data_IF_898383133895
#
_entry.id   IF_898383133895
#
_cell.length_a   1.000
_cell.length_b   1.000
_cell.length_c   1.000
_cell.angle_alpha   90.00
_cell.angle_beta   90.00
_cell.angle_gamma   90.00
#
_symmetry.space_group_name_H-M   'P 1'
#
loop_
_entity.id
_entity.type
_entity.pdbx_description
1 polymer ?
#
# COMPACT_ATOMS: atom_id res chain seq x y z
N UNK A 1 -2.04 43.64 9.24
CA UNK A 1 -3.01 42.92 10.27
C UNK A 1 -2.73 41.22 9.97
N UNK A 2 -1.22 40.82 9.51
CA UNK A 2 -1.83 39.22 8.53
C UNK A 2 -1.07 38.53 9.42
N UNK A 3 -0.20 39.13 10.63
CA UNK A 3 0.88 38.07 11.78
C UNK A 3 0.05 37.64 12.49
N UNK A 4 -0.86 38.58 13.18
CA UNK A 4 -1.37 37.69 14.41
C UNK A 4 -2.34 36.54 14.47
N UNK A 5 -3.32 36.04 13.52
CA UNK A 5 -3.90 34.92 12.84
C UNK A 5 -2.84 33.64 12.69
N UNK A 6 -1.79 33.61 12.80
CA UNK A 6 -1.15 32.36 12.11
C UNK A 6 -0.10 31.97 14.15
N UNK A 7 -0.15 32.94 14.69
CA UNK A 7 0.43 32.98 16.03
C UNK A 7 -0.91 32.13 16.80
N UNK A 8 -2.05 32.38 16.57
CA UNK A 8 -2.93 31.90 17.51
C UNK A 8 -3.02 30.23 16.95
N UNK A 9 -3.30 29.95 15.93
CA UNK A 9 -3.07 28.60 15.71
C UNK A 9 -2.38 27.70 15.78
N UNK A 10 -1.19 28.14 15.83
CA UNK A 10 0.13 27.66 16.61
C UNK A 10 0.27 27.09 17.84
N UNK A 11 -0.48 28.47 18.88
CA UNK A 11 -0.05 28.57 19.91
C UNK A 11 -1.68 27.26 20.47
N UNK A 12 -2.97 26.91 19.67
CA UNK A 12 -3.86 26.32 20.30
C UNK A 12 -3.34 24.65 19.69
N UNK A 13 -2.57 24.58 18.53
CA UNK A 13 -2.00 23.15 18.31
C UNK A 13 -0.73 23.14 19.45
N UNK A 14 -0.13 23.44 20.13
CA UNK A 14 1.12 24.01 20.74
C UNK A 14 0.24 22.81 22.44
N UNK A 15 -0.56 24.01 22.40
CA UNK A 15 -1.58 23.62 23.86
C UNK A 15 -2.42 22.16 23.48
N UNK A 16 -3.02 21.70 22.38
CA UNK A 16 -3.36 20.69 22.05
C UNK A 16 -2.18 19.59 22.12
N UNK A 17 -1.37 19.27 21.74
CA UNK A 17 -0.11 18.50 21.90
C UNK A 17 0.86 18.52 23.20
N UNK A 18 0.69 19.59 23.75
CA UNK A 18 1.07 19.41 25.14
C UNK A 18 0.23 18.86 26.40
N UNK A 19 -1.14 18.73 25.85
CA UNK A 19 -2.23 17.98 26.65
C UNK A 19 -2.01 16.64 26.22
N UNK A 20 -2.08 16.09 24.78
CA UNK A 20 -1.52 14.66 24.52
C UNK A 20 -0.47 13.72 24.77
N UNK A 21 0.98 15.25 25.59
CA UNK A 21 1.72 14.33 25.93
C UNK A 21 1.13 14.45 27.71
N UNK A 22 0.34 14.88 28.11
CA UNK A 22 -0.07 15.07 29.68
C UNK A 22 -1.11 13.84 29.90
N UNK A 23 -1.57 13.60 28.57
CA UNK A 23 -2.32 12.00 28.57
C UNK A 23 -1.37 10.53 28.27
N UNK A 24 -0.66 11.09 27.30
CA UNK A 24 -0.05 9.74 27.61
C UNK A 24 1.42 9.29 28.58
N UNK A 25 1.57 10.58 29.11
CA UNK A 25 2.72 10.35 30.21
C UNK A 25 1.77 9.71 31.39
N UNK A 26 0.58 9.72 31.51
CA UNK A 26 -0.61 9.56 32.43
C UNK A 26 -1.01 8.41 32.16
N UNK A 27 -1.05 7.51 31.18
CA UNK A 27 -1.52 6.39 30.16
C UNK A 27 -2.70 5.66 31.14
N UNK A 28 -2.69 4.59 31.24
CA UNK A 28 -4.13 4.18 31.98
C UNK A 28 -5.07 4.77 33.11
N UNK A 29 -3.69 5.62 33.83
CA UNK A 29 -4.25 6.32 35.44
C UNK A 29 -5.24 7.48 34.96
N UNK A 30 -5.24 7.98 33.49
CA UNK A 30 -6.33 9.62 33.35
C UNK A 30 -7.59 9.27 33.41
N UNK A 31 -7.88 9.95 34.42
CA UNK A 31 -9.80 10.26 34.51
C UNK A 31 -10.10 10.22 33.16
N UNK A 32 -11.56 9.75 33.34
CA UNK A 32 -12.15 9.29 32.09
C UNK A 32 -12.38 10.68 30.76
N UNK A 33 -12.68 11.79 31.26
CA UNK A 33 -13.33 13.09 31.22
C UNK A 33 -12.00 13.14 30.53
N UNK A 34 -10.58 13.44 30.72
CA UNK A 34 -9.22 13.74 30.26
C UNK A 34 -9.19 12.51 29.18
N UNK A 35 -9.75 11.68 28.95
CA UNK A 35 -9.36 10.81 27.70
C UNK A 35 -10.55 11.45 26.55
N UNK A 36 -11.89 11.40 26.97
CA UNK A 36 -12.54 12.70 26.34
C UNK A 36 -12.08 13.74 25.61
N UNK A 37 -11.72 14.63 26.46
CA UNK A 37 -10.93 16.12 25.43
C UNK A 37 -9.54 15.23 24.95
N UNK A 38 -9.18 14.67 24.79
CA UNK A 38 -8.12 14.09 24.57
C UNK A 38 -8.26 13.35 22.19
N UNK A 39 -9.76 12.74 22.57
CA UNK A 39 -10.22 12.40 21.84
C UNK A 39 -10.53 13.57 20.86
N UNK A 40 -11.27 15.00 21.46
CA UNK A 40 -11.39 15.93 20.50
C UNK A 40 -10.09 16.19 19.66
N UNK A 41 -8.72 16.09 21.03
CA UNK A 41 -7.82 17.03 20.46
C UNK A 41 -7.11 16.47 19.13
N UNK A 42 -7.37 15.26 19.10
CA UNK A 42 -6.57 14.57 17.66
C UNK A 42 -7.91 15.14 16.97
N UNK A 43 -9.08 15.58 16.72
CA UNK A 43 -9.77 15.99 15.81
C UNK A 43 -9.45 17.57 15.06
N UNK A 44 -8.83 17.93 16.56
CA UNK A 44 -8.57 19.69 16.76
C UNK A 44 -6.89 19.73 15.59
N UNK A 45 -6.05 18.57 16.05
CA UNK A 45 -4.73 18.64 15.34
C UNK A 45 -4.79 18.40 13.99
N UNK A 46 -5.76 17.04 13.34
CA UNK A 46 -5.78 16.68 12.39
C UNK A 46 -6.73 18.11 11.72
N UNK A 47 -7.77 18.89 11.99
CA UNK A 47 -8.21 19.96 10.97
C UNK A 47 -7.27 21.30 10.70
N UNK A 48 -6.12 21.34 12.01
CA UNK A 48 -5.37 22.43 11.89
C UNK A 48 -4.18 21.92 10.97
N UNK A 49 -4.34 20.56 11.40
CA UNK A 49 -2.75 20.25 10.25
C UNK A 49 -3.25 20.02 8.82
N UNK A 50 -4.81 19.90 8.44
CA UNK A 50 -5.05 19.96 7.05
C UNK A 50 -5.03 21.50 6.73
N UNK A 51 -5.51 22.49 7.67
CA UNK A 51 -5.62 23.88 7.54
C UNK A 51 -4.41 24.45 7.13
N UNK A 52 -3.25 24.05 7.83
CA UNK A 52 -1.77 24.45 7.85
C UNK A 52 -0.99 23.88 6.05
N UNK A 53 -1.32 22.48 5.90
CA UNK A 53 -1.25 21.79 4.55
C UNK A 53 -2.23 22.91 3.54
N UNK A 54 -3.35 23.09 3.60
CA UNK A 54 -3.92 24.04 2.59
C UNK A 54 -2.94 25.07 2.57
N UNK A 55 -2.78 25.78 3.42
CA UNK A 55 -2.49 27.12 3.31
C UNK A 55 -0.91 27.16 2.83
N UNK A 56 0.04 25.82 2.96
CA UNK A 56 1.06 25.86 2.79
C UNK A 56 1.19 25.26 0.89
N UNK A 57 0.05 24.68 1.08
CA UNK A 57 -0.39 24.46 -0.80
C UNK A 57 -0.78 25.92 -1.25
N UNK A 58 -1.45 26.59 -0.72
CA UNK A 58 -1.40 27.76 -1.64
C UNK A 58 -0.73 28.83 -1.17
N UNK A 59 0.38 28.85 -0.62
CA UNK A 59 1.65 29.38 -0.44
C UNK A 59 2.83 28.92 -1.51
N UNK A 60 2.53 27.70 -1.37
CA UNK A 60 3.74 26.95 -2.65
C UNK A 60 3.27 27.61 -3.50
N UNK A 61 1.95 27.29 -4.00
CA UNK A 61 1.14 27.94 -5.29
C UNK A 61 1.56 29.16 -5.48
N UNK A 62 1.24 30.08 -4.85
CA UNK A 62 1.35 31.50 -4.79
C UNK A 62 2.97 31.67 -5.22
N UNK A 63 3.64 31.01 -4.65
CA UNK A 63 5.32 31.92 -4.58
C UNK A 63 5.89 30.91 -5.80
N UNK A 64 5.25 29.72 -6.10
CA UNK A 64 6.26 29.02 -7.03
C UNK A 64 5.39 29.43 -8.46
N UNK A 65 4.15 29.50 -8.66
CA UNK A 65 3.97 30.00 -10.06
C UNK A 65 4.18 31.18 -10.48
N UNK A 66 4.60 32.01 -10.34
CA UNK A 66 5.10 33.61 -10.24
C UNK A 66 6.15 33.62 -11.09
N UNK A 67 6.86 32.39 -11.70
CA UNK A 67 7.61 32.50 -12.83
C UNK A 67 7.01 30.77 -13.73
N UNK A 68 6.73 31.53 -15.23
CA UNK A 68 6.09 30.50 -15.98
C UNK A 68 7.09 29.21 -15.84
N UNK A 69 8.09 29.05 -15.71
CA UNK A 69 8.87 28.48 -16.19
C UNK A 69 8.64 27.33 -14.22
N UNK A 70 8.27 27.62 -13.78
CA UNK A 70 7.95 27.14 -12.39
C UNK A 70 6.43 26.43 -12.18
N UNK A 71 5.84 27.17 -13.13
CA UNK A 71 4.20 26.83 -13.06
C UNK A 71 4.12 25.66 -14.37
N UNK A 72 4.99 25.95 -15.32
CA UNK A 72 5.03 24.43 -16.33
C UNK A 72 5.28 22.77 -15.41
N UNK A 73 6.62 23.18 -14.84
CA UNK A 73 7.23 22.21 -14.04
C UNK A 73 6.37 21.39 -13.09
N UNK A 74 5.52 22.23 -12.25
CA UNK A 74 4.46 21.98 -11.26
C UNK A 74 3.57 21.06 -11.92
N UNK A 75 2.66 21.80 -13.04
CA UNK A 75 1.63 21.13 -13.74
C UNK A 75 2.50 19.73 -14.41
N UNK A 76 3.39 19.34 -14.65
CA UNK A 76 3.72 18.57 -15.29
C UNK A 76 3.98 17.53 -14.21
N UNK A 77 4.57 17.77 -13.17
CA UNK A 77 4.86 16.90 -12.16
C UNK A 77 3.39 15.88 -11.82
N UNK A 78 2.50 16.90 -11.02
CA UNK A 78 1.16 16.80 -10.71
C UNK A 78 0.30 15.92 -11.82
N UNK A 79 0.78 16.10 -12.84
CA UNK A 79 0.23 15.20 -14.05
C UNK A 79 0.60 13.56 -14.76
N UNK A 80 1.90 14.05 -14.03
CA UNK A 80 2.97 12.80 -14.68
C UNK A 80 3.20 11.59 -13.48
N UNK A 81 3.49 12.90 -12.27
CA UNK A 81 4.57 11.98 -10.85
C UNK A 81 3.07 11.55 -10.49
N UNK A 82 1.91 11.91 -9.85
CA UNK A 82 1.02 11.77 -9.24
C UNK A 82 -0.01 10.93 -9.66
N UNK A 83 -0.18 10.56 -10.76
CA UNK A 83 -0.39 9.10 -11.32
C UNK A 83 -0.03 7.72 -10.96
N UNK A 84 1.65 8.33 -11.54
CA UNK A 84 2.42 7.26 -11.04
C UNK A 84 2.47 6.79 -9.94
N UNK A 85 2.50 7.62 -8.72
CA UNK A 85 3.01 7.67 -7.45
C UNK A 85 1.61 6.70 -6.88
N UNK A 86 0.39 7.17 -7.33
CA UNK A 86 -0.83 6.63 -6.92
C UNK A 86 -1.48 4.86 -8.01
N UNK A 87 -0.63 4.83 -8.85
CA UNK A 87 -1.31 3.35 -9.75
C UNK A 87 0.16 2.44 -9.10
N UNK A 88 1.36 3.17 -8.70
CA UNK A 88 2.18 1.61 -8.06
C UNK A 88 1.52 1.77 -6.71
N UNK A 89 1.35 2.59 -5.94
CA UNK A 89 0.50 2.48 -4.29
C UNK A 89 -0.33 1.57 -4.46
N UNK A 90 -1.42 1.42 -5.63
CA UNK A 90 -1.98 0.71 -5.68
C UNK A 90 -1.85 -0.63 -5.75
N UNK A 91 -1.20 -0.89 -6.77
CA UNK A 91 -0.49 -2.49 -7.00
C UNK A 91 0.21 -2.74 -5.80
N UNK A 92 0.95 -2.19 -5.15
CA UNK A 92 2.23 -2.45 -4.01
C UNK A 92 0.82 -2.69 -3.21
N UNK A 93 0.16 -2.07 -3.06
CA UNK A 93 -1.43 -2.25 -1.89
C UNK A 93 -1.90 -3.34 -2.37
N UNK A 94 -2.65 -3.63 -3.53
CA UNK A 94 -3.63 -4.74 -4.27
C UNK A 94 -2.38 -5.88 -4.06
N UNK A 95 -1.31 -5.75 -4.21
CA UNK A 95 -0.06 -7.11 -4.54
C UNK A 95 0.06 -7.77 -2.91
N UNK A 96 0.49 -6.83 -2.21
CA UNK A 96 0.29 -6.84 -0.51
C UNK A 96 -0.73 -7.69 0.13
N UNK A 97 -2.05 -7.38 -0.31
CA UNK A 97 -3.53 -7.82 0.23
C UNK A 97 -3.65 -9.36 -0.23
N UNK A 98 -3.40 -9.46 -1.60
CA UNK A 98 -3.61 -10.54 -2.61
C UNK A 98 -2.45 -11.61 -1.51
N UNK A 99 -1.42 -11.23 -1.88
CA UNK A 99 -0.19 -12.30 -0.85
C UNK A 99 -1.02 -12.31 0.53
N UNK A 100 -1.39 -11.97 1.14
CA UNK A 100 -1.37 -12.04 3.07
C UNK A 100 -2.83 -12.69 2.71
N UNK A 101 -4.21 -12.23 1.41
CA UNK A 101 -5.33 -13.39 1.25
C UNK A 101 -4.87 -14.99 0.88
N UNK A 102 -4.00 -14.79 -0.27
CA UNK A 102 -3.39 -16.07 -0.18
C UNK A 102 -3.14 -16.96 0.55
N UNK A 103 -2.16 -16.68 1.43
CA UNK A 103 -0.94 -17.12 2.80
C UNK A 103 -1.84 -17.11 3.64
N UNK A 104 -3.23 -16.37 4.20
CA UNK A 104 -4.28 -16.81 4.83
C UNK A 104 -4.85 -17.79 4.82
N UNK A 105 -5.43 -18.27 3.12
CA UNK A 105 -6.01 -19.60 2.86
C UNK A 105 -5.47 -20.46 2.81
N UNK A 106 -3.82 -20.62 2.26
CA UNK A 106 -3.12 -21.65 2.46
C UNK A 106 -2.91 -22.13 4.23
N UNK A 107 -2.89 -21.77 4.76
CA UNK A 107 -2.21 -21.32 5.95
C UNK A 107 -3.65 -22.18 6.48
N UNK A 108 -5.10 -21.91 6.53
CA UNK A 108 -6.58 -22.40 6.89
C UNK A 108 -6.50 -24.00 6.00
N UNK A 109 -6.38 -24.17 5.07
CA UNK A 109 -6.58 -25.35 4.32
C UNK A 109 -5.47 -26.45 5.07
N UNK A 110 -4.20 -25.75 4.97
CA UNK A 110 -3.31 -26.77 6.01
C UNK A 110 -3.74 -27.64 7.49
N UNK A 111 -4.67 -26.54 8.36
CA UNK A 111 -5.05 -26.74 9.52
C UNK A 111 -6.17 -27.40 9.18
N UNK A 112 -7.58 -27.22 8.38
CA UNK A 112 -8.42 -28.03 8.39
C UNK A 112 -8.32 -29.44 7.75
N UNK A 113 -6.86 -29.70 6.63
CA UNK A 113 -6.68 -31.04 6.29
C UNK A 113 -6.26 -31.84 7.21
N UNK A 114 -5.54 -30.79 8.34
CA UNK A 114 -4.98 -31.59 9.76
C UNK A 114 -6.35 -32.04 10.42
N UNK A 115 -7.65 -31.63 10.52
CA UNK A 115 -8.86 -31.68 11.26
C UNK A 115 -9.57 -33.09 10.71
N UNK A 116 -9.41 -32.83 8.96
CA UNK A 116 -9.75 -33.87 8.36
C UNK A 116 -9.45 -34.94 8.39
N UNK A 117 -7.64 -34.87 8.36
CA UNK A 117 -7.07 -36.34 8.34
C UNK A 117 -7.28 -37.05 10.42
N UNK A 118 -8.22 -35.72 11.10
CA UNK A 118 -8.02 -36.55 12.81
C UNK A 118 -9.49 -37.05 12.40
N UNK A 119 -10.61 -36.50 12.02
CA UNK A 119 -11.90 -37.35 11.45
C UNK A 119 -11.83 -38.36 10.92
N UNK A 120 -10.79 -38.46 9.68
CA UNK A 120 -10.60 -39.62 9.01
C UNK A 120 -10.23 -40.68 9.68
N UNK A 121 -9.37 -40.88 10.69
CA UNK A 121 -8.34 -41.56 11.51
C UNK A 121 -9.41 -42.34 12.22
N UNK A 122 -10.09 -40.93 13.15
CA UNK A 122 -11.66 -41.56 14.03
C UNK A 122 -12.61 -42.50 13.62
N UNK A 123 -12.81 -42.31 12.23
CA UNK A 123 -13.67 -43.28 11.62
C UNK A 123 -13.07 -44.89 10.60
N UNK A 124 -12.01 -44.29 10.64
CA UNK A 124 -11.41 -46.12 9.75
C UNK A 124 -11.23 -46.86 11.27
N UNK A 125 -10.48 -45.83 12.52
CA UNK A 125 -10.80 -46.60 13.53
C UNK A 125 -12.15 -47.28 14.18
N UNK A 126 -13.13 -46.66 14.31
CA UNK A 126 -14.58 -47.03 14.11
C UNK A 126 -14.89 -47.83 13.76
N UNK A 127 -14.28 -47.89 12.15
CA UNK A 127 -14.56 -49.55 12.02
C UNK A 127 -13.95 -50.50 12.21
N UNK A 128 -12.47 -50.21 12.02
CA UNK A 128 -11.70 -51.55 12.76
C UNK A 128 -12.30 -52.00 14.07
N UNK A 129 -12.53 -51.71 15.12
CA UNK A 129 -13.35 -51.69 16.15
C UNK A 129 -14.54 -52.45 16.00
N UNK A 130 -15.52 -52.20 15.11
CA UNK A 130 -16.96 -53.00 14.97
C UNK A 130 -16.13 -54.87 14.94
N UNK A 131 -15.53 -54.86 14.31
CA UNK A 131 -14.83 -56.32 14.24
C UNK A 131 -14.47 -56.73 15.32
N UNK A 132 -14.28 -56.32 16.77
CA UNK A 132 -13.64 -56.64 17.71
C UNK A 132 -14.14 -57.21 18.06
N UNK A 133 -13.69 -58.57 19.15
CA UNK A 133 -14.79 -59.58 20.26
C UNK A 133 -14.19 -59.73 21.40
N UNK A 134 -13.00 -58.73 21.76
CA UNK A 134 -12.40 -58.67 23.36
C UNK A 134 -11.02 -57.21 23.36
N UNK A 135 -11.31 -56.87 24.93
CA UNK A 135 -10.35 -55.61 25.30
C UNK A 135 -9.27 -55.80 25.12
N UNK A 136 -8.70 -56.51 24.92
CA UNK A 136 -7.34 -56.43 24.44
C UNK A 136 -6.90 -56.62 22.99
N UNK A 137 -7.83 -56.88 21.95
CA UNK A 137 -8.07 -57.09 20.49
C UNK A 137 -8.11 -55.62 20.18
N UNK A 138 -8.85 -54.54 20.87
CA UNK A 138 -9.02 -52.93 20.98
C UNK A 138 -8.12 -52.54 21.15
N UNK A 139 -6.99 -52.70 22.34
CA UNK A 139 -5.52 -51.99 22.75
C UNK A 139 -4.79 -52.40 21.56
N UNK A 140 -5.18 -53.71 21.11
CA UNK A 140 -3.99 -53.53 20.02
C UNK A 140 -4.22 -53.05 18.29
N UNK A 141 -5.61 -52.69 18.22
CA UNK A 141 -6.38 -52.02 17.16
C UNK A 141 -5.94 -50.46 17.56
N UNK A 142 -5.88 -49.79 18.53
CA UNK A 142 -5.14 -48.58 18.42
C UNK A 142 -3.84 -48.13 18.47
N UNK A 143 -3.45 -49.16 19.33
CA UNK A 143 -1.38 -48.89 18.99
C UNK A 143 -1.39 -49.15 17.70
N UNK A 144 -1.57 -50.32 17.01
CA UNK A 144 -1.36 -50.64 15.29
C UNK A 144 -1.84 -49.17 14.42
N UNK A 145 -2.91 -48.32 14.66
CA UNK A 145 -3.29 -47.57 14.06
C UNK A 145 -2.02 -46.14 14.27
N UNK A 146 -2.17 -45.91 15.79
CA UNK A 146 -1.42 -45.00 15.97
C UNK A 146 0.10 -45.31 15.29
N UNK A 147 1.01 -46.14 15.74
CA UNK A 147 2.12 -46.41 15.33
C UNK A 147 2.14 -46.02 13.62
N UNK A 148 0.82 -45.92 12.56
CA UNK A 148 1.01 -45.90 11.79
C UNK A 148 1.40 -44.24 11.18
N UNK A 149 0.48 -43.76 12.08
CA UNK A 149 0.59 -42.29 12.53
C UNK A 149 1.21 -41.32 12.86
N UNK A 150 1.85 -41.93 14.03
CA UNK A 150 2.99 -41.08 14.92
C UNK A 150 3.95 -40.43 13.95
N UNK A 151 4.51 -40.94 12.59
CA UNK A 151 5.49 -40.72 11.88
C UNK A 151 5.13 -39.68 10.96
N UNK A 152 3.44 -39.23 10.95
CA UNK A 152 2.82 -38.03 9.94
C UNK A 152 2.67 -36.46 10.85
N UNK A 153 1.74 -37.35 12.53
CA UNK A 153 1.66 -36.78 13.54
C UNK A 153 2.32 -37.08 14.81
N UNK A 154 3.71 -36.85 15.48
CA UNK A 154 4.26 -37.17 16.42
C UNK A 154 3.45 -36.27 18.10
N UNK A 155 3.23 -37.28 18.75
CA UNK A 155 2.48 -36.82 19.40
C UNK A 155 0.95 -37.33 19.64
N UNK A 156 0.47 -38.04 18.66
CA UNK A 156 -1.18 -38.52 18.44
C UNK A 156 -1.14 -39.38 19.22
N UNK A 157 -2.47 -39.06 19.27
CA UNK A 157 -3.40 -39.80 20.69
C UNK A 157 -4.18 -39.91 20.24
N UNK A 158 -5.14 -41.25 20.49
CA UNK A 158 -6.09 -42.05 20.34
C UNK A 158 -6.84 -42.81 21.69
N UNK A 159 -8.12 -43.02 21.70
CA UNK A 159 -9.03 -43.08 23.21
C UNK A 159 -10.23 -43.36 22.74
N UNK A 160 -10.84 -44.37 23.31
CA UNK A 160 -12.34 -44.55 23.27
C UNK A 160 -12.61 -44.81 24.18
N UNK A 161 -13.55 -43.63 24.23
CA UNK A 161 -14.70 -42.89 25.47
C UNK A 161 -16.08 -43.45 25.62
N UNK A 162 -15.91 -43.89 26.59
CA UNK A 162 -17.91 -43.96 27.22
C UNK A 162 -18.91 -42.74 27.04
N UNK A 163 -19.73 -43.53 26.35
CA UNK A 163 -21.20 -41.99 26.36
C UNK A 163 -21.00 -41.15 26.99
N UNK A 164 -21.26 -39.96 27.42
CA UNK A 164 -21.94 -38.99 28.99
C UNK A 164 -22.86 -39.31 29.19
N UNK A 165 -22.84 -39.61 30.66
CA UNK A 165 -24.05 -40.06 31.38
C UNK A 165 -24.82 -41.27 31.57
N UNK A 166 -24.04 -42.46 30.68
CA UNK A 166 -24.40 -43.58 31.01
C UNK A 166 -23.33 -44.49 31.62
N UNK A 167 -23.39 -45.33 32.86
CA UNK A 167 -22.55 -45.51 33.51
C UNK A 167 -22.39 -46.99 33.11
N UNK A 168 -21.19 -46.97 32.24
CA UNK A 168 -20.34 -47.52 32.08
C UNK A 168 -19.30 -48.44 33.00
N UNK A 169 -19.56 -50.02 33.19
CA UNK A 169 -19.19 -51.17 34.12
C UNK A 169 -17.84 -51.28 33.42
N UNK A 170 -16.75 -50.56 34.50
CA UNK A 170 -15.40 -50.38 34.12
C UNK A 170 -14.75 -50.12 32.73
N UNK A 171 -14.34 -48.86 33.38
CA UNK A 171 -13.60 -48.29 31.86
C UNK A 171 -12.98 -48.75 31.18
N UNK A 172 -13.25 -49.21 29.62
CA UNK A 172 -12.43 -49.83 28.67
C UNK A 172 -11.91 -48.44 28.06
N UNK A 173 -11.49 -47.04 29.10
CA UNK A 173 -10.71 -46.44 28.37
C UNK A 173 -9.44 -46.58 27.90
N UNK A 174 -9.56 -47.34 26.72
CA UNK A 174 -8.47 -47.81 26.13
C UNK A 174 -7.75 -47.05 25.32
N UNK A 175 -6.48 -46.25 25.75
CA UNK A 175 -5.79 -45.01 25.11
C UNK A 175 -4.68 -45.97 24.72
N UNK A 176 -4.25 -45.30 22.91
CA UNK A 176 -2.70 -45.41 22.49
C UNK A 176 -2.58 -44.00 22.37
N UNK A 177 -0.96 -43.80 23.15
CA UNK A 177 -0.44 -42.48 22.61
C UNK A 177 0.22 -42.08 24.09
N UNK A 178 0.33 -40.52 24.39
CA UNK A 178 0.83 -39.78 25.69
C UNK A 178 -0.40 -38.67 25.33
N UNK A 179 -0.76 -38.50 26.48
CA UNK A 179 -2.00 -37.66 26.54
C UNK A 179 -1.62 -35.93 27.57
N UNK A 180 0.05 -35.59 26.68
CA UNK A 180 0.77 -34.94 27.72
C UNK A 180 -0.24 -33.62 27.02
N UNK A 181 -1.18 -33.12 26.26
CA UNK A 181 -1.96 -31.84 25.86
C UNK A 181 -2.88 -32.16 26.39
N UNK A 182 -3.69 -32.59 27.18
CA UNK A 182 -4.53 -32.70 27.66
C UNK A 182 -4.80 -33.34 29.24
N UNK A 183 -5.43 -32.96 29.94
CA UNK A 183 -5.57 -33.80 31.24
C UNK A 183 -6.35 -35.31 31.08
N UNK A 184 -6.02 -35.94 30.53
CA UNK A 184 -6.86 -37.23 30.23
C UNK A 184 -8.23 -37.73 29.19
N UNK A 185 -8.15 -38.86 28.85
CA UNK A 185 -9.26 -38.48 27.42
C UNK A 185 -10.14 -37.53 27.72
N UNK A 186 -10.64 -36.95 26.82
CA UNK A 186 -11.55 -36.39 26.99
C UNK A 186 -13.06 -36.90 26.76
N UNK A 187 -14.15 -36.27 27.11
CA UNK A 187 -15.59 -36.89 27.92
C UNK A 187 -15.93 -36.82 26.26
N UNK A 188 -17.02 -37.62 25.98
CA UNK A 188 -17.89 -37.76 25.07
C UNK A 188 -18.40 -36.80 25.22
N UNK A 189 -18.86 -35.85 23.79
CA UNK A 189 -19.17 -34.28 24.09
C UNK A 189 -20.96 -34.71 23.14
N UNK A 190 -21.84 -34.01 24.25
CA UNK A 190 -23.54 -34.04 23.73
C UNK A 190 -24.13 -33.72 22.46
N UNK A 191 -22.91 -32.72 21.95
CA UNK A 191 -23.60 -32.20 20.21
C UNK A 191 -23.03 -33.03 18.98
N UNK A 192 -21.96 -33.98 19.17
CA UNK A 192 -21.74 -34.76 18.19
C UNK A 192 -22.57 -36.23 17.97
N UNK A 193 -23.21 -35.57 16.74
CA UNK A 193 -24.33 -36.53 16.16
C UNK A 193 -23.52 -38.29 15.54
N UNK A 194 -22.97 -38.17 14.55
CA UNK A 194 -21.95 -38.95 13.92
C UNK A 194 -20.27 -39.10 14.43
N UNK A 195 -20.13 -37.99 13.75
CA UNK A 195 -18.76 -38.00 12.86
C UNK A 195 -18.65 -36.08 13.38
N UNK A 196 -17.36 -35.42 13.81
CA UNK A 196 -17.27 -34.88 13.74
C UNK A 196 -15.66 -33.98 14.47
N UNK A 197 -15.28 -32.67 14.16
CA UNK A 197 -13.85 -32.34 14.98
C UNK A 197 -13.51 -30.69 14.65
N UNK A 198 -12.47 -30.64 15.11
CA UNK A 198 -12.37 -29.31 14.88
C UNK A 198 -10.86 -28.88 15.53
N UNK A 199 -10.08 -28.04 15.19
CA UNK A 199 -9.18 -27.00 16.35
C UNK A 199 -9.84 -26.63 17.94
N UNK A 200 -8.75 -27.18 18.39
CA UNK A 200 -9.21 -26.67 19.74
C UNK A 200 -7.50 -26.32 20.81
N UNK A 201 -7.90 -25.30 21.49
CA UNK A 201 -6.93 -25.08 22.40
C UNK A 201 -6.97 -25.85 23.63
N UNK A 202 -5.83 -26.22 24.14
CA UNK A 202 -5.81 -27.40 25.13
C UNK A 202 -4.80 -26.74 26.14
N UNK A 203 -5.01 -26.97 27.77
CA UNK A 203 -3.79 -26.76 28.19
C UNK A 203 -4.01 -27.40 29.75
N UNK A 204 -2.51 -27.86 30.05
CA UNK A 204 -2.09 -29.08 30.66
C UNK A 204 -0.94 -28.49 31.59
N UNK A 205 -1.12 -28.51 32.87
CA UNK A 205 0.19 -28.28 33.63
C UNK A 205 0.58 -26.76 33.45
N UNK A 206 -0.38 -25.76 33.38
CA UNK A 206 0.37 -24.41 32.59
C UNK A 206 0.85 -24.09 31.31
N UNK A 207 0.75 -25.21 30.12
CA UNK A 207 1.22 -25.03 29.35
C UNK A 207 0.22 -25.59 28.08
N UNK A 208 0.09 -24.48 27.07
CA UNK A 208 -1.11 -24.55 26.27
C UNK A 208 -0.50 -25.13 24.98
N UNK A 209 -1.10 -26.03 24.45
CA UNK A 209 -1.25 -26.56 23.16
C UNK A 209 -2.25 -26.51 22.14
N UNK A 210 -2.18 -27.06 20.62
CA UNK A 210 -2.98 -26.40 19.66
C UNK A 210 -3.32 -27.90 19.33
N UNK A 211 -4.45 -28.35 19.32
CA UNK A 211 -4.46 -30.04 18.72
C UNK A 211 -5.58 -29.48 18.27
N UNK A 212 -5.86 -30.73 16.85
CA UNK A 212 -6.67 -30.93 15.98
C UNK A 212 -7.14 -32.03 16.67
N UNK A 213 -8.77 -32.20 16.98
CA UNK A 213 -9.21 -33.55 17.69
C UNK A 213 -10.05 -34.01 16.28
N UNK A 214 -10.60 -35.20 16.25
CA UNK A 214 -11.78 -35.86 15.48
C UNK A 214 -11.81 -36.36 16.31
N UNK A 215 -13.66 -36.99 16.32
CA UNK A 215 -14.33 -37.96 16.81
C UNK A 215 -15.12 -38.61 16.37
N UNK A 216 -15.29 -39.79 16.08
CA UNK A 216 -16.50 -40.78 15.65
C UNK A 216 -17.30 -41.69 16.32
N UNK A 217 -18.56 -41.75 16.30
CA UNK A 217 -19.40 -42.20 16.89
C UNK A 217 -19.50 -43.99 16.45
N UNK A 218 -19.21 -45.09 17.22
CA UNK A 218 -19.10 -46.45 17.24
C UNK A 218 -20.15 -47.49 18.31
N UNK A 219 -20.65 -48.48 17.44
CA UNK A 219 -21.31 -49.50 18.11
C UNK A 219 -20.79 -50.56 18.83
N UNK A 220 -20.34 -50.89 19.81
CA UNK A 220 -19.45 -52.02 20.06
C UNK A 220 -20.37 -52.77 21.09
N UNK A 221 -20.14 -53.99 21.09
CA UNK A 221 -20.66 -54.92 22.01
C UNK A 221 -22.24 -54.26 22.66
N UNK A 222 -23.38 -53.87 21.26
CA UNK A 222 -24.62 -53.23 21.65
C UNK A 222 -24.53 -51.94 22.72
N UNK A 223 -23.19 -51.11 22.67
CA UNK A 223 -23.03 -49.85 23.32
C UNK A 223 -22.33 -49.48 22.62
N UNK A 224 -22.62 -47.63 22.88
CA UNK A 224 -22.32 -46.99 21.64
C UNK A 224 -20.99 -45.85 23.05
N UNK A 225 -19.57 -45.75 21.74
CA UNK A 225 -18.83 -45.57 22.53
C UNK A 225 -18.41 -44.47 21.34
N UNK A 226 -17.52 -43.25 21.74
CA UNK A 226 -16.73 -42.79 21.04
C UNK A 226 -15.19 -42.46 20.84
N UNK A 227 -15.05 -42.87 19.19
CA UNK A 227 -13.39 -43.18 19.19
C UNK A 227 -12.81 -41.52 19.35
N UNK A 228 -12.00 -40.83 20.08
CA UNK A 228 -11.57 -39.51 19.95
C UNK A 228 -10.16 -39.31 19.38
N UNK A 229 -9.76 -39.09 18.50
CA UNK A 229 -8.59 -39.14 18.15
C UNK A 229 -7.64 -37.29 18.20
N UNK A 230 -6.55 -37.55 18.64
CA UNK A 230 -6.10 -35.84 18.72
C UNK A 230 -5.03 -35.82 18.15
N UNK A 231 -4.39 -34.97 16.83
CA UNK A 231 -3.50 -34.62 16.71
C UNK A 231 -2.83 -33.54 16.94
N UNK A 232 -1.61 -33.26 17.69
CA UNK A 232 -0.77 -32.26 18.17
C UNK A 232 -0.47 -31.40 16.87
N UNK A 233 -0.65 -30.08 17.11
CA UNK A 233 0.43 -29.30 16.46
C UNK A 233 2.06 -29.11 17.19
N UNK A 234 2.39 -30.20 16.97
CA UNK A 234 3.85 -30.30 17.42
C UNK A 234 4.96 -29.88 16.10
N UNK A 235 5.99 -29.20 16.28
CA UNK A 235 7.07 -28.71 16.02
C UNK A 235 7.33 -29.53 14.53
N UNK A 236 7.25 -30.53 14.69
CA UNK A 236 7.80 -31.05 13.10
C UNK A 236 6.31 -30.83 12.07
N UNK A 237 4.90 -30.40 12.94
CA UNK A 237 3.45 -30.58 11.73
C UNK A 237 3.56 -29.19 11.66
N UNK A 238 4.01 -28.22 12.60
CA UNK A 238 4.29 -26.75 12.58
C UNK A 238 5.06 -26.23 11.15
N UNK A 239 6.37 -27.06 11.50
CA UNK A 239 7.70 -26.69 10.19
C UNK A 239 7.09 -27.74 8.62
N UNK A 240 6.13 -28.05 8.60
CA UNK A 240 5.65 -29.10 7.73
C UNK A 240 4.48 -27.71 6.69
N UNK A 241 3.58 -27.82 8.16
CA UNK A 241 2.55 -26.15 7.34
C UNK A 241 3.46 -25.10 6.93
N UNK A 242 4.68 -24.52 7.92
CA UNK A 242 5.11 -23.90 7.05
C UNK A 242 5.98 -23.72 5.83
N UNK A 243 6.36 -24.73 5.52
CA UNK A 243 7.05 -25.44 4.07
C UNK A 243 6.17 -25.69 2.93
N UNK A 244 4.73 -25.52 3.25
CA UNK A 244 3.85 -25.94 2.38
C UNK A 244 3.08 -24.46 1.93
N UNK A 245 2.52 -23.99 3.29
CA UNK A 245 2.30 -22.53 3.10
C UNK A 245 2.85 -21.43 2.79
N UNK A 246 4.46 -21.59 2.87
CA UNK A 246 5.40 -20.43 2.48
C UNK A 246 5.29 -19.47 3.78
N UNK A 247 5.09 -19.75 4.87
CA UNK A 247 4.50 -18.79 5.80
C UNK A 247 5.48 -19.04 7.62
N UNK A 248 5.75 -18.23 8.09
CA UNK A 248 6.28 -18.69 9.25
C UNK A 248 5.18 -18.53 10.96
N UNK A 249 4.44 -19.79 11.09
CA UNK A 249 3.82 -19.48 12.25
C UNK A 249 4.22 -18.56 13.17
N UNK A 250 3.62 -17.92 14.16
CA UNK A 250 4.51 -17.48 16.16
C UNK A 250 3.49 -17.70 17.18
N UNK A 251 2.12 -17.63 16.83
CA UNK A 251 1.26 -17.81 17.96
C UNK A 251 -0.08 -18.02 17.58
N UNK A 252 -1.62 -18.46 18.00
CA UNK A 252 -2.20 -18.79 18.05
C UNK A 252 -3.21 -18.47 19.66
N UNK A 253 -3.93 -17.67 19.46
CA UNK A 253 -4.74 -17.57 21.14
C UNK A 253 -6.43 -17.26 20.34
N UNK A 254 -7.38 -17.62 21.29
CA UNK A 254 -8.69 -17.04 21.21
C UNK A 254 -8.85 -16.03 21.69
N UNK A 255 -9.90 -15.35 21.20
CA UNK A 255 -10.49 -14.37 21.32
C UNK A 255 -11.81 -14.63 22.17
N UNK A 256 -11.55 -13.61 23.34
CA UNK A 256 -12.73 -14.28 24.32
C UNK A 256 -13.62 -12.94 24.25
N UNK A 257 -13.63 -11.58 23.78
CA UNK A 257 -14.49 -10.69 23.58
C UNK A 257 -14.85 -10.56 22.20
N UNK A 258 -16.19 -10.06 21.46
CA UNK A 258 -16.78 -9.94 20.76
C UNK A 258 -16.25 -8.36 19.91
N UNK A 259 -14.92 -7.75 20.60
CA UNK A 259 -14.33 -6.71 20.69
C UNK A 259 -13.09 -6.35 20.65
N UNK A 260 -12.35 -5.95 20.00
CA UNK A 260 -10.71 -5.11 20.33
C UNK A 260 -9.82 -6.38 20.55
N UNK A 261 -9.44 -7.56 20.31
CA UNK A 261 -8.33 -8.44 20.08
C UNK A 261 -7.47 -8.23 19.53
N UNK A 262 -7.27 -7.32 18.45
CA UNK A 262 -6.52 -7.09 17.71
C UNK A 262 -6.11 -5.72 17.62
N UNK A 263 -4.55 -4.97 18.15
CA UNK A 263 -4.10 -3.74 17.53
C UNK A 263 -2.92 -4.19 16.72
N UNK A 264 -3.01 -3.59 15.30
CA UNK A 264 -2.12 -3.60 14.24
C UNK A 264 -2.21 -5.27 13.91
N UNK A 265 -1.04 -5.32 13.30
CA UNK A 265 -0.65 -6.84 13.06
C UNK A 265 -0.08 -8.15 13.93
N UNK A 266 -0.82 -7.70 15.05
CA UNK A 266 -0.27 -8.30 16.22
C UNK A 266 -1.46 -8.86 16.93
N UNK A 267 -1.48 -9.86 17.56
CA UNK A 267 -2.74 -10.04 18.84
C UNK A 267 -2.31 -9.09 19.89
N UNK A 268 -3.54 -9.02 20.72
CA UNK A 268 -3.20 -7.78 21.88
C UNK A 268 -3.22 -9.19 23.25
N UNK A 269 -2.22 -8.46 24.09
CA UNK A 269 -1.35 -9.74 25.01
C UNK A 269 -3.03 -9.84 25.53
N UNK A 270 -3.14 -11.32 25.58
CA UNK A 270 -4.35 -11.61 25.90
C UNK A 270 -3.34 -12.99 26.44
N UNK A 271 -4.14 -14.18 27.90
CA UNK A 271 -3.58 -14.30 28.84
C UNK A 271 -3.19 -15.88 28.20
N UNK A 272 -4.03 -16.10 27.60
CA UNK A 272 -4.78 -17.47 26.23
C UNK A 272 -3.59 -17.72 24.90
N UNK A 273 -2.84 -17.64 24.83
CA UNK A 273 -1.51 -17.69 23.74
C UNK A 273 -0.72 -19.55 23.44
N UNK A 274 -0.90 -19.89 22.75
CA UNK A 274 0.10 -20.84 22.54
C UNK A 274 1.26 -20.25 21.30
N UNK A 275 2.42 -20.44 21.92
CA UNK A 275 3.31 -20.07 20.95
C UNK A 275 4.02 -21.12 20.00
N UNK A 276 4.02 -20.96 18.61
CA UNK A 276 4.22 -22.28 17.31
C UNK A 276 5.61 -22.11 17.19
N UNK A 277 5.98 -20.87 17.31
CA UNK A 277 7.97 -21.05 17.39
C UNK A 277 8.50 -20.05 17.79
N UNK A 278 9.74 -20.69 17.94
CA UNK A 278 10.72 -19.72 19.21
C UNK A 278 10.51 -18.29 18.53
N UNK A 279 10.50 -17.06 19.29
CA UNK A 279 10.45 -15.89 19.06
C UNK A 279 11.11 -15.28 18.00
N UNK A 280 10.91 -15.05 17.16
CA UNK A 280 12.38 -15.16 16.20
C UNK A 280 12.76 -13.55 16.11
N UNK A 281 14.19 -13.80 16.64
CA UNK A 281 14.91 -12.46 16.45
C UNK A 281 14.61 -11.13 15.33
N UNK A 282 14.87 -9.61 16.19
CA UNK A 282 14.62 -8.63 14.79
C UNK A 282 15.06 -8.87 13.42
N UNK A 283 16.56 -9.66 13.48
CA UNK A 283 17.22 -10.09 12.02
C UNK A 283 16.62 -10.89 11.17
N UNK A 284 15.69 -12.12 11.93
CA UNK A 284 14.96 -13.02 11.15
C UNK A 284 13.25 -12.78 10.80
N UNK A 285 12.97 -11.49 11.80
CA UNK A 285 11.91 -11.06 11.09
C UNK A 285 12.28 -10.03 10.10
N UNK A 286 12.80 -9.32 9.97
CA UNK A 286 13.36 -8.62 8.74
C UNK A 286 13.28 -8.67 7.27
N UNK A 287 12.60 -9.98 7.20
CA UNK A 287 12.22 -10.46 5.71
C UNK A 287 10.58 -10.56 5.30
N UNK A 288 9.44 -10.77 6.58
CA UNK A 288 8.45 -11.28 6.51
C UNK A 288 7.51 -10.01 7.05
N UNK A 289 6.43 -10.22 6.18
CA UNK A 289 4.83 -9.37 6.11
C UNK A 289 4.32 -9.75 7.27
N UNK A 290 4.18 -9.53 8.87
CA UNK A 290 3.42 -9.99 9.58
C UNK A 290 1.92 -10.00 9.11
N UNK A 291 1.31 -10.81 9.55
CA UNK A 291 -0.21 -11.21 9.46
C UNK A 291 -0.70 -11.42 10.73
N UNK A 292 -2.30 -11.44 10.71
CA UNK A 292 -3.29 -12.21 11.31
C UNK A 292 -4.27 -12.58 10.91
N UNK A 293 -4.33 -14.24 10.77
CA UNK A 293 -5.44 -14.61 10.44
C UNK A 293 -6.56 -15.19 11.27
N UNK A 294 -7.65 -15.49 11.04
CA UNK A 294 -9.00 -15.74 12.17
C UNK A 294 -8.65 -17.54 11.77
N UNK A 295 -9.39 -18.43 12.80
CA UNK A 295 -9.31 -19.56 12.60
C UNK A 295 -10.64 -19.97 13.40
N UNK A 296 -11.06 -20.57 12.92
CA UNK A 296 -12.37 -21.44 13.92
C UNK A 296 -11.95 -22.58 15.16
N UNK A 297 -12.10 -22.50 16.44
CA UNK A 297 -11.96 -23.10 17.30
C UNK A 297 -12.99 -23.62 17.99
N UNK A 298 -13.25 -24.48 18.20
CA UNK A 298 -14.03 -25.42 18.79
C UNK A 298 -13.81 -25.48 20.25
N UNK A 299 -15.38 -25.24 21.04
CA UNK A 299 -15.59 -25.31 22.31
C UNK A 299 -15.75 -27.00 22.49
N UNK A 300 -15.04 -28.07 22.70
CA UNK A 300 -15.30 -29.49 22.79
C UNK A 300 -16.30 -29.34 23.95
N UNK A 301 -16.63 -28.94 24.63
CA UNK A 301 -17.97 -29.13 25.72
C UNK A 301 -19.37 -28.87 25.25
N UNK A 302 -19.30 -27.91 24.23
CA UNK A 302 -20.63 -27.53 23.83
C UNK A 302 -21.01 -27.65 22.48
N UNK A 303 -20.03 -27.67 21.73
CA UNK A 303 -19.75 -28.01 20.32
C UNK A 303 -19.89 -26.27 19.57
N UNK A 304 -19.88 -25.54 20.10
CA UNK A 304 -19.90 -24.10 19.52
C UNK A 304 -18.37 -23.48 18.94
N UNK A 305 -18.34 -22.77 18.09
CA UNK A 305 -17.48 -22.49 17.27
C UNK A 305 -16.76 -21.01 17.70
N UNK A 306 -15.83 -20.87 18.48
CA UNK A 306 -14.92 -19.07 18.84
C UNK A 306 -13.97 -19.24 17.60
N UNK A 307 -14.18 -17.67 17.22
CA UNK A 307 -13.18 -17.38 16.57
C UNK A 307 -11.73 -17.14 17.14
N UNK A 308 -10.94 -17.52 17.33
CA UNK A 308 -9.51 -17.86 17.26
C UNK A 308 -8.69 -16.77 16.27
N UNK A 309 -7.62 -16.52 16.63
CA UNK A 309 -6.67 -15.57 15.83
C UNK A 309 -4.96 -16.70 16.06
N UNK A 310 -4.59 -16.16 14.30
CA UNK A 310 -3.17 -16.93 14.35
C UNK A 310 -2.16 -16.21 13.45
N UNK A 311 -1.49 -15.57 14.68
CA UNK A 311 -0.22 -14.74 14.04
C UNK A 311 0.79 -15.53 12.98
N UNK A 312 1.50 -14.71 11.99
CA UNK A 312 2.20 -15.76 11.51
C UNK A 312 3.20 -14.32 10.12
N UNK A 313 4.46 -14.52 9.82
CA UNK A 313 5.16 -13.92 8.68
C UNK A 313 4.85 -14.57 7.57
N UNK A 314 4.46 -13.97 6.57
CA UNK A 314 4.70 -14.13 4.87
C UNK A 314 5.97 -13.78 4.46
N UNK A 315 6.66 -14.34 3.44
CA UNK A 315 8.08 -14.44 2.82
C UNK A 315 7.40 -14.51 1.88
N UNK A 316 7.53 -13.21 1.04
CA UNK A 316 7.16 -12.75 -0.65
C UNK A 316 7.76 -13.94 -1.73
N UNK A 317 9.13 -13.69 -0.92
CA UNK A 317 9.82 -14.63 -2.62
C UNK A 317 9.74 -15.77 -2.20
N UNK A 318 9.77 -16.92 -1.11
CA UNK A 318 8.82 -17.91 -0.93
C UNK A 318 7.93 -18.20 -1.35
N UNK A 319 7.02 -17.39 -1.42
CA UNK A 319 5.54 -18.06 -1.49
C UNK A 319 5.10 -17.65 -3.39
N UNK A 320 6.21 -16.60 -3.83
CA UNK A 320 5.98 -16.59 -5.13
C UNK A 320 6.49 -17.92 -5.58
N UNK A 321 8.06 -18.15 -5.00
CA UNK A 321 8.41 -19.16 -5.99
C UNK A 321 7.83 -20.68 -5.66
N UNK A 322 6.45 -20.73 -4.62
CA UNK A 322 5.71 -21.82 -4.21
C UNK A 322 4.56 -21.64 -5.53
N UNK A 323 3.78 -20.58 -5.30
CA UNK A 323 2.96 -20.45 -6.81
C UNK A 323 3.49 -20.81 -8.06
N UNK A 324 4.63 -19.94 -8.30
CA UNK A 324 5.34 -20.82 -9.48
C UNK A 324 5.95 -22.51 -9.31
N UNK A 325 6.25 -22.80 -8.56
CA UNK A 325 6.92 -23.99 -9.22
C UNK A 325 5.37 -24.83 -9.11
N UNK A 326 4.48 -24.65 -8.18
CA UNK A 326 3.56 -25.94 -8.31
C UNK A 326 2.84 -26.22 -9.50
N UNK A 327 3.15 -25.63 -10.73
CA UNK A 327 3.08 -26.11 -12.00
C UNK A 327 1.59 -26.57 -12.41
N UNK A 328 0.50 -26.36 -11.24
CA UNK A 328 -0.51 -26.68 -11.82
C UNK A 328 -1.34 -25.25 -11.74
N UNK A 329 -2.52 -25.05 -12.73
CA UNK A 329 -2.67 -24.18 -13.03
C UNK A 329 -3.46 -23.22 -12.38
N UNK A 330 -3.24 -22.93 -11.10
CA UNK A 330 -3.77 -22.35 -9.74
C UNK A 330 -4.32 -20.67 -10.10
N UNK A 331 -5.70 -20.82 -9.93
CA UNK A 331 -6.31 -19.46 -10.74
C UNK A 331 -5.33 -18.10 -9.72
N UNK A 332 -4.87 -18.67 -8.47
CA UNK A 332 -3.68 -17.71 -7.88
C UNK A 332 -2.50 -17.33 -8.63
N UNK A 333 -1.64 -18.30 -9.04
CA UNK A 333 -0.43 -18.06 -10.29
C UNK A 333 -1.02 -16.79 -11.25
N UNK A 334 -1.67 -17.25 -12.05
CA UNK A 334 -2.68 -16.47 -12.76
C UNK A 334 -2.99 -15.39 -12.66
N UNK A 335 -3.48 -14.96 -11.69
CA UNK A 335 -3.98 -13.29 -11.29
C UNK A 335 -2.60 -12.92 -10.58
N UNK A 336 -1.38 -13.53 -10.46
CA UNK A 336 -0.33 -12.96 -9.59
C UNK A 336 0.63 -12.56 -11.14
N UNK A 337 0.66 -13.35 -12.29
CA UNK A 337 1.38 -13.13 -13.41
C UNK A 337 0.41 -12.02 -14.09
N UNK A 338 -0.67 -12.25 -14.44
CA UNK A 338 -1.41 -11.25 -14.87
C UNK A 338 -1.50 -9.96 -14.09
N UNK A 339 -1.49 -9.75 -13.02
CA UNK A 339 -1.04 -8.47 -11.93
C UNK A 339 0.18 -8.00 -12.19
N UNK A 340 0.80 -8.51 -12.39
CA UNK A 340 2.72 -8.24 -12.43
C UNK A 340 2.32 -7.96 -14.02
N UNK A 341 1.97 -8.27 -15.22
CA UNK A 341 1.69 -8.16 -16.55
C UNK A 341 1.29 -6.58 -16.48
N UNK A 342 -0.05 -6.43 -15.87
CA UNK A 342 -0.67 -4.90 -15.96
C UNK A 342 0.10 -3.86 -15.58
N UNK A 343 0.87 -4.43 -14.28
CA UNK A 343 1.42 -3.32 -13.59
C UNK A 343 2.48 -2.79 -14.65
N UNK A 344 3.27 -3.62 -15.35
CA UNK A 344 4.66 -3.35 -15.85
C UNK A 344 3.71 -2.91 -17.26
N UNK A 345 2.70 -3.31 -17.73
CA UNK A 345 2.18 -2.23 -18.86
C UNK A 345 1.74 -0.76 -18.26
N UNK A 346 0.95 -0.44 -17.29
CA UNK A 346 1.26 0.46 -16.51
C UNK A 346 1.92 1.82 -16.72
N UNK A 347 3.43 1.09 -16.11
CA UNK A 347 4.82 1.76 -15.95
C UNK A 347 4.70 1.73 -17.24
N UNK A 348 5.31 1.18 -18.42
CA UNK A 348 5.54 1.67 -19.61
C UNK A 348 4.58 2.72 -20.13
N UNK A 349 3.54 2.62 -19.73
CA UNK A 349 2.71 3.96 -20.24
C UNK A 349 2.86 4.93 -19.89
N UNK A 350 2.96 5.01 -18.16
CA UNK A 350 3.37 6.35 -17.50
C UNK A 350 4.65 6.70 -17.77
N UNK A 351 5.67 6.01 -17.81
CA UNK A 351 7.00 6.20 -18.22
C UNK A 351 7.12 6.82 -19.75
N UNK A 352 6.25 7.09 -21.12
CA UNK A 352 6.27 7.71 -22.01
C UNK A 352 5.28 8.61 -22.13
N UNK A 353 4.14 8.53 -21.09
CA UNK A 353 3.61 10.21 -20.88
C UNK A 353 4.78 10.80 -20.44
N UNK A 354 5.50 10.35 -18.92
CA UNK A 354 6.67 11.65 -18.51
C UNK A 354 7.27 11.79 -19.43
N UNK A 355 8.05 11.21 -19.95
CA UNK A 355 8.95 11.51 -21.48
C UNK A 355 8.42 12.66 -22.32
N UNK A 356 7.21 12.19 -22.30
CA UNK A 356 5.82 13.41 -23.79
C UNK A 356 5.93 14.29 -22.91
N UNK A 357 5.19 14.76 -21.84
CA UNK A 357 5.24 15.44 -20.96
C UNK A 357 6.15 16.36 -20.91
N UNK A 358 7.47 15.74 -20.45
CA UNK A 358 8.34 16.43 -20.05
C UNK A 358 8.90 17.15 -21.46
N UNK A 359 8.93 16.59 -22.82
CA UNK A 359 9.61 17.37 -23.91
C UNK A 359 8.72 18.13 -24.09
N UNK A 360 7.18 17.92 -24.19
CA UNK A 360 6.57 19.45 -24.36
C UNK A 360 6.74 20.81 -23.35
N UNK A 361 6.67 20.12 -22.40
CA UNK A 361 6.50 21.44 -21.29
C UNK A 361 8.49 22.05 -21.69
N UNK A 362 9.47 21.55 -21.92
CA UNK A 362 10.72 22.04 -22.46
C UNK A 362 10.75 22.62 -23.64
N UNK A 363 9.93 22.40 -24.66
CA UNK A 363 9.38 23.44 -26.04
C UNK A 363 8.79 24.28 -25.82
N UNK A 364 7.96 24.30 -25.06
CA UNK A 364 6.84 25.36 -25.09
C UNK A 364 7.60 26.41 -24.00
N UNK A 365 8.15 26.06 -22.99
CA UNK A 365 9.13 27.14 -22.09
C UNK A 365 10.01 27.77 -23.35
N UNK A 366 10.82 27.03 -23.35
CA UNK A 366 11.85 27.69 -24.56
C UNK A 366 11.34 28.24 -25.45
N UNK A 367 10.31 27.85 -25.78
CA UNK A 367 9.90 29.24 -27.60
C UNK A 367 8.95 30.41 -26.72
N UNK A 368 8.72 30.15 -25.73
CA UNK A 368 7.62 31.66 -24.85
C UNK A 368 9.00 31.95 -24.36
N UNK A 369 9.92 31.78 -23.94
CA UNK A 369 11.07 32.53 -23.41
C UNK A 369 12.01 32.92 -24.46
N UNK A 370 12.39 32.73 -25.56
CA UNK A 370 13.25 33.41 -26.60
C UNK A 370 11.88 34.77 -27.04
N UNK A 371 10.73 34.14 -27.16
CA UNK A 371 9.42 35.37 -27.24
C UNK A 371 9.76 36.27 -26.55
N UNK A 372 9.57 36.31 -25.27
CA UNK A 372 9.80 37.62 -24.61
C UNK A 372 11.07 37.84 -24.04
N UNK A 373 12.49 36.93 -24.56
CA UNK A 373 13.87 38.06 -24.74
C UNK A 373 14.14 39.18 -26.02
N UNK A 374 13.16 38.43 -26.98
CA UNK A 374 13.23 38.97 -28.41
C UNK A 374 12.19 40.26 -28.03
N UNK A 375 10.96 40.09 -27.53
CA UNK A 375 10.37 41.37 -27.07
C UNK A 375 10.76 42.27 -26.67
N UNK A 376 11.98 41.75 -25.35
CA UNK A 376 12.15 42.75 -24.69
C UNK A 376 13.57 43.88 -25.02
N UNK A 377 14.34 42.86 -26.01
CA UNK A 377 15.56 43.46 -27.46
C UNK A 377 14.93 44.40 -27.89
N UNK A 378 13.75 44.22 -28.55
CA UNK A 378 13.23 45.40 -29.68
C UNK A 378 12.77 46.34 -28.84
N UNK A 379 11.80 46.15 -27.59
CA UNK A 379 12.11 47.52 -26.85
C UNK A 379 12.52 48.04 -26.72
N UNK A 380 14.14 47.50 -26.32
CA UNK A 380 15.36 48.34 -26.03
C UNK A 380 15.96 48.89 -27.78
N UNK A 381 15.49 49.08 -28.51
CA UNK A 381 16.07 49.20 -30.08
C UNK A 381 16.53 48.44 -31.00
N UNK A 382 16.66 47.04 -30.10
CA UNK A 382 18.02 46.19 -31.24
C UNK A 382 16.45 45.11 -31.63
N UNK A 383 16.58 45.98 -33.08
CA UNK A 383 15.43 45.11 -34.18
C UNK A 383 16.43 44.04 -34.81
N UNK A 384 17.86 43.76 -34.82
CA UNK A 384 18.91 43.40 -35.42
C UNK A 384 18.46 41.54 -34.86
N UNK A 385 17.83 41.14 -33.97
CA UNK A 385 17.79 39.76 -33.26
C UNK A 385 16.92 39.47 -33.91
N UNK A 386 16.93 37.87 -34.26
CA UNK A 386 15.98 36.64 -34.68
C UNK A 386 15.80 35.67 -33.69
N UNK A 387 14.25 35.83 -34.05
CA UNK A 387 14.09 34.54 -33.08
C UNK A 387 14.47 33.14 -33.80
N UNK A 388 15.15 32.02 -33.10
CA UNK A 388 15.61 31.07 -33.94
C UNK A 388 13.94 30.03 -34.59
N UNK A 389 13.59 29.69 -35.23
CA UNK A 389 12.34 28.97 -35.47
C UNK A 389 12.78 26.86 -35.11
N UNK A 390 12.91 26.43 -34.52
CA UNK A 390 13.22 25.47 -34.17
C UNK A 390 12.24 24.16 -34.20
N UNK A 391 10.65 24.71 -33.94
CA UNK A 391 9.54 23.68 -34.21
C UNK A 391 8.69 24.35 -35.28
N UNK A 392 7.95 22.98 -35.95
CA UNK A 392 6.93 22.90 -36.94
C UNK A 392 5.36 23.54 -36.28
N UNK A 393 5.02 23.58 -35.11
CA UNK A 393 4.14 24.19 -34.21
C UNK A 393 3.38 25.39 -34.23
N UNK A 394 2.43 26.16 -33.68
CA UNK A 394 2.15 26.99 -33.69
C UNK A 394 2.75 28.33 -32.78
N UNK A 395 4.10 27.56 -31.93
CA UNK A 395 4.97 28.54 -31.60
C UNK A 395 5.92 29.23 -32.50
N UNK A 396 6.33 28.21 -33.30
CA UNK A 396 7.23 27.77 -34.54
C UNK A 396 6.66 29.46 -35.74
N UNK A 397 5.23 29.11 -36.06
CA UNK A 397 4.53 30.10 -36.50
C UNK A 397 5.02 31.84 -35.67
N UNK A 398 3.96 31.62 -34.95
CA UNK A 398 4.67 32.81 -33.79
C UNK A 398 5.73 33.54 -33.84
N UNK A 399 6.80 32.74 -33.70
CA UNK A 399 7.90 33.04 -34.07
C UNK A 399 8.41 33.85 -35.05
N UNK A 400 8.20 33.15 -36.29
CA UNK A 400 8.38 33.48 -37.67
C UNK A 400 7.29 35.22 -38.03
N UNK A 401 5.99 35.02 -37.13
CA UNK A 401 5.33 36.44 -37.69
C UNK A 401 6.17 37.38 -36.56
N UNK A 402 6.63 37.18 -35.60
CA UNK A 402 7.43 38.18 -34.86
C UNK A 402 8.52 38.21 -36.18
N UNK A 403 9.73 37.84 -36.41
CA UNK A 403 10.91 38.27 -37.06
C UNK A 403 10.31 38.70 -37.97
N UNK A 404 9.11 38.61 -38.81
CA UNK A 404 8.63 39.29 -40.03
C UNK A 404 8.26 41.02 -39.66
N UNK A 405 7.55 41.07 -38.27
CA UNK A 405 7.52 41.95 -38.05
C UNK A 405 8.29 43.01 -37.84
N UNK A 406 9.32 41.97 -36.97
CA UNK A 406 10.89 43.35 -36.41
C UNK A 406 11.12 43.58 -37.62
N UNK A 407 11.43 42.42 -39.04
CA UNK A 407 12.20 43.05 -39.80
C UNK A 407 11.62 44.46 -40.85
N UNK A 408 10.37 44.50 -41.22
CA UNK A 408 9.38 45.20 -41.74
C UNK A 408 9.51 46.75 -40.59
N UNK A 409 9.68 46.66 -39.42
CA UNK A 409 9.87 47.62 -38.35
C UNK A 409 10.97 48.07 -38.58
N UNK A 410 12.25 47.51 -38.75
CA UNK A 410 13.78 47.72 -38.71
C UNK A 410 14.05 48.40 -40.71
N UNK A 411 12.97 48.17 -41.40
CA UNK A 411 13.51 48.42 -42.93
C UNK A 411 12.69 49.70 -42.84
N UNK A 412 11.40 50.29 -42.16
CA UNK A 412 10.42 51.36 -42.10
C UNK A 412 11.66 52.20 -41.71
N UNK A 413 12.56 51.93 -40.60
CA UNK A 413 13.12 52.73 -39.49
C UNK A 413 14.22 53.17 -40.86
N UNK A 414 14.84 52.45 -40.96
CA UNK A 414 15.96 52.98 -42.27
C UNK A 414 15.91 54.06 -43.27
N UNK A 415 14.72 53.41 -43.91
CA UNK A 415 13.78 54.39 -45.04
C UNK A 415 13.58 55.83 -44.57
N UNK A 416 12.81 55.86 -43.17
CA UNK A 416 12.54 57.54 -42.65
C UNK A 416 13.83 57.91 -42.13
N UNK A 417 15.22 56.98 -41.87
CA UNK A 417 16.00 57.75 -41.52
C UNK A 417 16.79 58.14 -42.73
N UNK A 418 17.00 57.49 -44.17
CA UNK A 418 17.49 57.35 -45.35
C UNK A 418 16.85 59.15 -45.70
N UNK A 419 15.19 58.73 -45.72
CA UNK A 419 14.68 60.08 -46.10
C UNK A 419 15.09 61.50 -45.59
N UNK A 420 14.97 61.37 -44.18
CA UNK A 420 15.40 62.23 -43.55
C UNK A 420 16.79 62.71 -43.60
N UNK A 421 17.90 62.03 -44.02
CA UNK A 421 19.29 62.31 -44.45
C UNK A 421 18.83 63.44 -45.92
N UNK A 422 18.33 62.82 -46.82
CA UNK A 422 18.29 63.26 -47.91
C UNK A 422 17.44 64.11 -47.76
N UNK A 423 16.46 64.70 -47.08
CA UNK A 423 15.94 66.22 -46.86
C UNK A 423 16.82 66.92 -46.01
N UNK A 424 17.86 66.46 -45.24
CA UNK A 424 19.24 67.14 -44.46
C UNK A 424 19.90 68.00 -45.83
N UNK A 425 20.36 67.02 -46.74
CA UNK A 425 21.36 67.40 -47.22
C UNK A 425 20.80 68.44 -48.26
N UNK A 426 20.14 68.24 -49.05
CA UNK A 426 18.79 69.12 -49.80
C UNK A 426 18.35 70.75 -49.25
N UNK A 427 18.34 70.57 -48.04
CA UNK A 427 18.04 71.82 -46.81
C UNK A 427 19.52 72.73 -47.03
N UNK A 428 20.94 71.84 -46.39
CA UNK A 428 22.00 72.65 -46.87
C UNK A 428 22.44 72.90 -48.00
N UNK A 429 22.16 72.02 -48.97
CA UNK A 429 22.51 72.61 -50.51
C UNK A 429 21.74 73.63 -51.08
N UNK A 430 20.01 73.92 -50.70
CA UNK A 430 19.72 75.23 -50.81
C UNK A 430 19.85 76.18 -49.99
N UNK A 431 20.24 76.29 -49.03
CA UNK A 431 21.14 77.23 -48.10
C UNK A 431 22.46 78.15 -48.39
N UNK A 432 23.35 76.93 -49.18
CA UNK A 432 24.56 77.11 -50.08
C UNK A 432 23.99 77.85 -50.74
N UNK A 433 23.17 77.41 -52.13
CA UNK A 433 22.79 78.19 -52.71
C UNK A 433 21.94 79.59 -53.13
N UNK A 434 21.29 79.82 -51.92
CA UNK A 434 20.76 81.08 -51.51
C UNK A 434 21.45 82.58 -50.92
N UNK A 435 22.57 81.49 -50.33
CA UNK A 435 23.86 82.33 -49.52
C UNK A 435 24.80 82.66 -50.96
N UNK A 436 24.96 82.39 -51.91
CA UNK A 436 25.33 82.23 -53.20
C UNK A 436 25.15 83.59 -53.99
N UNK A 437 23.32 83.96 -53.73
CA UNK A 437 22.42 84.73 -54.28
C UNK A 437 23.05 86.40 -53.70
N UNK A 438 23.54 87.60 -54.61
CA UNK A 438 23.70 88.94 -53.98
C UNK A 438 22.24 89.23 -53.15
N UNK A 439 23.15 90.13 -51.80
CA UNK A 439 22.02 90.45 -51.23
C UNK A 439 21.03 91.64 -51.83
N UNK A 440 21.44 92.10 -53.09
CA UNK A 440 20.94 93.51 -53.75
C UNK A 440 20.83 93.38 -55.28
N UNK A 441 19.62 93.35 -55.53
CA UNK A 441 19.69 93.78 -57.24
C UNK A 441 20.75 94.68 -58.04
N UNK A 442 21.20 93.95 -59.04
CA UNK A 442 22.46 94.71 -59.61
C UNK A 442 21.38 95.90 -60.38
N UNK A 443 21.42 97.12 -60.47
CA UNK A 443 20.88 98.02 -61.14
C UNK A 443 21.75 99.04 -62.23
N UNK A 444 21.35 98.69 -63.22
CA UNK A 444 21.71 100.20 -64.21
C UNK A 444 21.33 100.46 -64.85
N UNK A 445 21.16 101.42 -65.73
CA UNK A 445 20.47 103.19 -66.31
C UNK A 445 19.46 102.02 -66.79
N UNK A 446 18.22 101.60 -66.95
CA UNK A 446 17.06 101.15 -68.01
C UNK A 446 17.18 99.57 -67.67
N UNK A 447 17.90 98.87 -66.94
CA UNK A 447 17.41 97.53 -66.80
C UNK A 447 17.90 97.23 -65.11
N UNK A 448 17.00 96.29 -64.35
CA UNK A 448 17.31 95.85 -62.97
C UNK A 448 17.20 94.17 -63.40
N UNK A 449 17.74 93.61 -62.38
CA UNK A 449 18.31 92.27 -62.59
C UNK A 449 18.14 91.76 -60.92
N UNK A 450 17.20 90.68 -60.87
CA UNK A 450 16.73 90.11 -59.33
C UNK A 450 17.11 88.82 -59.84
N UNK A 451 17.30 87.80 -58.90
CA UNK A 451 17.70 86.63 -59.15
C UNK A 451 16.41 85.76 -58.16
N UNK A 452 15.94 85.24 -58.85
CA UNK A 452 14.87 84.26 -58.23
C UNK A 452 15.08 82.73 -57.82
N UNK A 453 15.16 81.85 -56.91
CA UNK A 453 15.53 80.26 -56.85
C UNK A 453 13.99 80.21 -56.88
N UNK A 454 13.69 79.27 -57.85
CA UNK A 454 12.60 78.23 -57.85
C UNK A 454 13.06 76.66 -57.29
N UNK A 455 12.50 75.96 -56.43
CA UNK A 455 12.55 75.33 -55.94
C UNK A 455 11.84 74.09 -57.44
#
# INVERSE_FOLDING_TARGET
MRAGAASRIGRALLATLGLKLVVATLGPAAPGWLRVIDSVGTTVIAVGLGYLLFRLLVTLQRRLLWRVRRKLVLSYLLIGFVPILLVGSFFLLSGTLLILTVSSSLVQRGLDEIVEDATTLAAMTAVDLEDTTGPRDLSAVLVRRLQGTERRYPGASIALVGRAGVPTPAPIDAMAGEWDHVPGPPSSPGWLARSGGGMLITEVAGRRSIVARGAQRVRWQDRVYVVVVDLPLSDGVVARLQEDSGTVLIDVGGSTSGGEGVVGNTLVADEARVSLSPPAGPMETAGGLPWVSFLDLLDWSTGEHRRGALSFQVRPSVLYGLLVRSGEFNLAGVLVVTLVLIAVMFLTIEAVALVMGFALAKSITGAVHELFTGTERVQRGDLSHRIKVDTQDQLGELAASFNAMTGSIGGLLEQAQEKRRLEEELRIARDIQMSLLPDAPASMPGLEISSVCRP
#
